data_IF_120882852792
#
_entry.id   IF_120882852792
#
_cell.length_a   1.000
_cell.length_b   1.000
_cell.length_c   1.000
_cell.angle_alpha   90.00
_cell.angle_beta   90.00
_cell.angle_gamma   90.00
#
_symmetry.space_group_name_H-M   'P 1'
#
loop_
_entity.id
_entity.type
_entity.pdbx_description
1 polymer ?
2 branched ?
3 branched ?
4 branched ?
5 non-polymer ?
6 non-polymer ?
7 non-polymer ?
8 non-polymer ?
9 non-polymer ?
10 water ?
#
# COMPACT_ATOMS: atom_id res chain seq x y z
N UNK A 26 21.27 14.78 -11.42
CA UNK A 26 20.56 13.53 -11.69
C UNK A 26 19.46 13.27 -10.67
N UNK A 27 19.88 13.16 -9.40
CA UNK A 27 19.09 12.74 -8.24
C UNK A 27 18.73 11.26 -8.29
N UNK A 28 19.18 10.52 -9.32
CA UNK A 28 19.11 9.07 -9.27
C UNK A 28 19.95 8.51 -8.14
N UNK A 29 20.96 9.25 -7.68
CA UNK A 29 21.92 8.66 -6.78
C UNK A 29 22.01 9.44 -5.48
N UNK A 30 22.24 8.75 -4.36
CA UNK A 30 22.65 9.44 -3.14
C UNK A 30 23.82 10.37 -3.43
N UNK A 31 23.78 11.57 -2.81
CA UNK A 31 24.84 12.54 -3.05
C UNK A 31 26.22 12.00 -2.71
N UNK A 32 26.31 11.10 -1.71
CA UNK A 32 27.60 10.56 -1.32
C UNK A 32 28.26 9.76 -2.43
N UNK A 33 27.49 9.33 -3.43
CA UNK A 33 28.02 8.47 -4.48
C UNK A 33 28.78 9.23 -5.55
N UNK A 34 28.80 10.57 -5.50
CA UNK A 34 29.56 11.33 -6.49
C UNK A 34 30.97 11.60 -5.99
N UNK A 35 31.98 11.69 -6.88
CA UNK A 35 31.87 11.50 -8.33
C UNK A 35 31.80 10.02 -8.68
N UNK A 36 31.46 9.74 -9.94
CA UNK A 36 31.40 8.40 -10.52
C UNK A 36 30.43 7.50 -9.75
N UNK A 37 29.15 7.89 -9.68
CA UNK A 37 28.17 7.02 -9.01
C UNK A 37 28.03 5.65 -9.67
N UNK A 38 28.35 5.53 -10.94
CA UNK A 38 28.25 4.24 -11.63
C UNK A 38 29.54 3.43 -11.53
N UNK A 39 30.46 3.78 -10.63
CA UNK A 39 31.68 3.01 -10.44
C UNK A 39 31.37 1.53 -10.32
N UNK A 40 32.14 0.72 -11.05
CA UNK A 40 32.01 -0.71 -11.01
C UNK A 40 30.94 -1.28 -11.90
N UNK A 41 30.10 -0.45 -12.51
CA UNK A 41 28.98 -0.90 -13.34
C UNK A 41 29.38 -0.81 -14.81
N UNK A 42 29.27 -1.93 -15.52
CA UNK A 42 29.56 -1.93 -16.95
C UNK A 42 28.36 -1.40 -17.72
N UNK A 43 28.59 -0.39 -18.55
CA UNK A 43 27.50 0.21 -19.32
C UNK A 43 27.04 -0.73 -20.42
N UNK A 44 25.72 -0.92 -20.56
CA UNK A 44 25.17 -1.75 -21.63
C UNK A 44 24.23 -0.97 -22.54
N UNK A 45 23.29 -0.22 -21.99
CA UNK A 45 22.23 0.39 -22.79
C UNK A 45 21.72 1.62 -22.05
N UNK A 46 21.69 2.76 -22.74
CA UNK A 46 21.40 4.03 -22.07
C UNK A 46 19.93 4.21 -21.70
N UNK A 47 19.06 3.25 -21.98
CA UNK A 47 17.71 3.29 -21.43
C UNK A 47 17.71 3.18 -19.91
N UNK A 48 18.76 2.57 -19.35
CA UNK A 48 18.76 2.13 -17.97
C UNK A 48 19.79 2.91 -17.16
N UNK A 49 19.58 2.94 -15.85
CA UNK A 49 20.46 3.68 -14.96
C UNK A 49 21.84 3.05 -14.96
N UNK A 50 22.87 3.88 -15.14
CA UNK A 50 24.25 3.42 -15.32
C UNK A 50 24.38 2.50 -16.53
N UNK A 51 23.40 2.51 -17.42
CA UNK A 51 23.40 1.64 -18.57
C UNK A 51 23.10 0.19 -18.26
N UNK A 52 22.64 -0.11 -17.06
CA UNK A 52 22.51 -1.49 -16.58
C UNK A 52 21.03 -1.82 -16.41
N UNK A 53 20.46 -2.73 -17.21
CA UNK A 53 19.01 -3.01 -17.07
C UNK A 53 18.62 -3.48 -15.70
N UNK A 54 19.54 -4.07 -14.93
CA UNK A 54 19.16 -4.49 -13.59
C UNK A 54 18.82 -3.31 -12.69
N UNK A 55 19.29 -2.11 -13.02
CA UNK A 55 19.06 -0.92 -12.24
C UNK A 55 17.83 -0.13 -12.69
N UNK A 56 17.07 -0.64 -13.66
CA UNK A 56 15.81 -0.04 -14.02
C UNK A 56 15.96 1.12 -14.97
N UNK A 57 14.82 1.68 -15.40
CA UNK A 57 14.85 2.72 -16.44
C UNK A 57 15.25 4.09 -15.88
N UNK A 58 15.93 4.86 -16.73
CA UNK A 58 16.26 6.23 -16.34
C UNK A 58 15.00 7.07 -16.20
N UNK A 59 14.06 6.91 -17.12
CA UNK A 59 12.86 7.73 -17.17
C UNK A 59 11.74 7.02 -16.43
N UNK A 60 11.18 7.70 -15.43
CA UNK A 60 10.12 7.17 -14.60
C UNK A 60 8.76 7.72 -15.02
N UNK A 61 7.67 7.08 -14.63
CA UNK A 61 6.34 7.52 -15.08
C UNK A 61 5.99 8.89 -14.56
N UNK A 62 5.28 9.66 -15.40
CA UNK A 62 4.83 11.00 -15.07
C UNK A 62 3.32 11.14 -14.91
N UNK A 63 2.57 10.05 -15.06
CA UNK A 63 1.11 10.09 -15.04
C UNK A 63 0.56 9.18 -13.95
N UNK A 64 -0.62 9.55 -13.44
CA UNK A 64 -1.35 8.71 -12.49
C UNK A 64 -1.83 7.43 -13.16
N UNK A 65 -1.76 6.28 -12.47
CA UNK A 65 -1.36 6.06 -11.08
C UNK A 65 0.11 5.74 -10.86
N UNK A 66 0.87 5.48 -11.93
CA UNK A 66 2.24 5.03 -11.69
C UNK A 66 3.06 6.07 -10.96
N UNK A 67 2.87 7.36 -11.26
CA UNK A 67 3.66 8.34 -10.54
C UNK A 67 3.31 8.32 -9.06
N UNK A 68 2.04 8.08 -8.73
CA UNK A 68 1.64 7.91 -7.34
C UNK A 68 2.29 6.69 -6.71
N UNK A 69 2.34 5.57 -7.44
CA UNK A 69 2.92 4.35 -6.90
C UNK A 69 4.44 4.44 -6.71
N UNK A 70 5.12 5.34 -7.42
CA UNK A 70 6.56 5.46 -7.33
C UNK A 70 7.03 6.73 -6.64
N UNK A 71 6.11 7.51 -6.06
CA UNK A 71 6.51 8.77 -5.43
C UNK A 71 7.42 8.57 -4.23
N UNK A 72 7.33 7.42 -3.56
CA UNK A 72 8.17 7.16 -2.39
C UNK A 72 9.34 6.22 -2.69
N UNK A 73 9.64 5.99 -3.98
CA UNK A 73 10.58 4.95 -4.39
C UNK A 73 11.96 5.56 -4.64
N UNK A 74 12.91 5.21 -3.79
CA UNK A 74 14.31 5.57 -3.96
C UNK A 74 15.00 4.25 -4.31
N UNK A 75 15.33 4.07 -5.59
CA UNK A 75 15.60 2.72 -6.07
C UNK A 75 16.85 2.10 -5.45
N UNK A 76 17.81 2.91 -5.00
CA UNK A 76 19.00 2.35 -4.35
C UNK A 76 18.95 2.48 -2.84
N UNK A 77 17.84 2.95 -2.29
CA UNK A 77 17.90 3.42 -0.91
C UNK A 77 18.99 4.46 -0.78
N UNK A 78 19.84 4.30 0.25
CA UNK A 78 20.99 5.16 0.46
C UNK A 78 22.30 4.54 -0.03
N UNK A 79 22.21 3.47 -0.81
CA UNK A 79 23.39 2.79 -1.33
C UNK A 79 23.78 3.35 -2.70
N UNK A 80 25.05 3.19 -3.04
CA UNK A 80 25.48 3.45 -4.41
C UNK A 80 25.19 2.21 -5.29
N UNK A 81 25.11 2.41 -6.61
CA UNK A 81 24.73 1.29 -7.50
C UNK A 81 25.50 -0.01 -7.30
N UNK A 82 26.84 0.04 -7.26
CA UNK A 82 27.60 -1.20 -7.09
C UNK A 82 27.34 -1.81 -5.71
N UNK A 83 27.21 -0.97 -4.68
CA UNK A 83 26.87 -1.47 -3.35
C UNK A 83 25.53 -2.17 -3.35
N UNK A 84 24.56 -1.62 -4.08
CA UNK A 84 23.23 -2.20 -4.16
C UNK A 84 23.28 -3.58 -4.78
N UNK A 85 23.99 -3.71 -5.91
CA UNK A 85 24.12 -5.01 -6.56
C UNK A 85 24.94 -5.97 -5.72
N UNK A 86 25.98 -5.48 -5.04
CA UNK A 86 26.75 -6.36 -4.17
C UNK A 86 25.88 -6.97 -3.08
N UNK A 87 24.91 -6.19 -2.58
CA UNK A 87 24.06 -6.65 -1.50
C UNK A 87 22.97 -7.59 -1.99
N UNK A 88 22.39 -7.33 -3.17
CA UNK A 88 21.17 -8.02 -3.56
C UNK A 88 21.32 -8.93 -4.76
N UNK A 89 22.49 -8.99 -5.39
CA UNK A 89 22.70 -9.81 -6.56
C UNK A 89 23.94 -10.68 -6.38
N UNK A 90 24.09 -11.66 -7.27
CA UNK A 90 25.21 -12.58 -7.18
C UNK A 90 26.53 -11.96 -7.63
N UNK A 91 26.48 -10.84 -8.35
CA UNK A 91 27.70 -10.25 -8.91
C UNK A 91 27.36 -8.84 -9.38
N UNK A 92 28.30 -7.91 -9.14
CA UNK A 92 28.16 -6.58 -9.70
C UNK A 92 28.37 -6.59 -11.22
N UNK A 93 29.16 -7.56 -11.72
CA UNK A 93 29.38 -7.70 -13.14
C UNK A 93 28.07 -8.01 -13.85
N UNK A 94 27.98 -7.76 -15.17
CA UNK A 94 26.67 -7.88 -15.85
C UNK A 94 26.01 -9.23 -15.70
N UNK A 95 26.76 -10.30 -15.43
CA UNK A 95 26.16 -11.63 -15.31
C UNK A 95 25.52 -11.88 -13.95
N UNK A 96 25.67 -10.98 -12.99
CA UNK A 96 25.04 -11.19 -11.70
C UNK A 96 23.53 -11.11 -11.81
N UNK A 97 22.84 -11.94 -11.01
CA UNK A 97 21.39 -11.96 -11.00
C UNK A 97 20.87 -11.68 -9.59
N UNK A 98 19.66 -11.11 -9.53
CA UNK A 98 19.09 -10.77 -8.22
C UNK A 98 18.80 -12.04 -7.44
N UNK A 99 19.06 -11.97 -6.13
CA UNK A 99 18.79 -13.05 -5.20
C UNK A 99 17.48 -12.73 -4.51
N UNK A 100 16.58 -13.71 -4.46
CA UNK A 100 15.22 -13.47 -3.98
C UNK A 100 15.04 -13.97 -2.55
N UNK A 101 14.05 -13.45 -1.83
CA UNK A 101 13.84 -13.84 -0.44
C UNK A 101 13.33 -15.26 -0.33
N UNK A 102 13.48 -15.89 0.83
CA UNK A 102 12.93 -17.24 1.02
C UNK A 102 11.42 -17.22 1.11
N UNK A 103 10.84 -18.41 1.03
CA UNK A 103 9.40 -18.62 1.27
C UNK A 103 8.55 -17.77 0.33
N UNK A 104 9.00 -17.61 -0.92
CA UNK A 104 8.29 -16.85 -1.94
C UNK A 104 8.01 -15.41 -1.52
N UNK A 105 8.83 -14.87 -0.61
CA UNK A 105 8.75 -13.47 -0.28
C UNK A 105 7.69 -13.09 0.72
N UNK A 106 6.99 -14.07 1.31
CA UNK A 106 6.04 -13.76 2.38
C UNK A 106 6.78 -13.37 3.65
N UNK A 107 6.24 -12.39 4.38
CA UNK A 107 6.82 -12.03 5.67
C UNK A 107 6.80 -13.23 6.62
N UNK A 108 7.89 -13.40 7.36
CA UNK A 108 8.01 -14.53 8.29
C UNK A 108 7.55 -14.16 9.69
N UNK A 109 6.94 -15.12 10.38
CA UNK A 109 6.52 -14.94 11.76
C UNK A 109 7.67 -15.26 12.72
N UNK A 110 7.41 -15.21 14.03
CA UNK A 110 8.49 -15.39 15.00
C UNK A 110 9.06 -16.80 14.97
N UNK A 111 8.31 -17.77 14.43
CA UNK A 111 8.79 -19.12 14.23
C UNK A 111 9.46 -19.30 12.88
N UNK A 112 9.70 -18.21 12.15
CA UNK A 112 10.37 -18.23 10.83
C UNK A 112 9.54 -18.98 9.79
N UNK A 113 8.21 -18.97 9.94
CA UNK A 113 7.33 -19.51 8.94
C UNK A 113 6.60 -18.38 8.22
N UNK A 114 6.34 -18.53 6.92
CA UNK A 114 5.64 -17.47 6.18
C UNK A 114 4.23 -17.27 6.69
N UNK A 115 3.79 -16.00 6.69
CA UNK A 115 2.43 -15.64 7.05
C UNK A 115 1.62 -15.59 5.77
N UNK A 116 0.64 -16.50 5.63
CA UNK A 116 -0.22 -16.47 4.46
C UNK A 116 -1.41 -17.38 4.71
N UNK A 117 -2.43 -17.20 3.87
CA UNK A 117 -3.54 -18.12 3.86
C UNK A 117 -4.11 -18.24 2.45
N UNK A 118 -4.83 -19.33 2.21
CA UNK A 118 -5.61 -19.40 0.98
C UNK A 118 -6.81 -18.47 1.12
N UNK A 119 -7.03 -17.64 0.11
CA UNK A 119 -8.12 -16.68 0.19
C UNK A 119 -8.83 -16.60 -1.15
N UNK A 120 -10.13 -16.36 -1.09
CA UNK A 120 -10.93 -16.21 -2.30
C UNK A 120 -10.90 -14.73 -2.70
N UNK A 121 -10.48 -14.47 -3.94
CA UNK A 121 -10.60 -13.12 -4.47
C UNK A 121 -11.97 -12.93 -5.08
N UNK A 122 -12.75 -11.96 -4.63
CA UNK A 122 -14.13 -11.83 -5.09
C UNK A 122 -14.23 -11.11 -6.43
N UNK A 123 -15.33 -11.41 -7.13
CA UNK A 123 -15.65 -10.73 -8.37
C UNK A 123 -15.69 -9.22 -8.14
N UNK A 124 -15.00 -8.47 -9.00
CA UNK A 124 -14.91 -7.03 -8.91
C UNK A 124 -13.58 -6.51 -8.39
N UNK A 125 -12.82 -7.33 -7.67
CA UNK A 125 -11.56 -6.88 -7.12
C UNK A 125 -10.58 -6.51 -8.21
N UNK A 126 -9.86 -5.40 -8.02
CA UNK A 126 -8.85 -4.96 -8.97
C UNK A 126 -7.45 -5.29 -8.47
N UNK A 127 -6.62 -5.82 -9.37
CA UNK A 127 -5.27 -6.28 -9.06
C UNK A 127 -4.30 -5.65 -10.04
N UNK A 128 -3.03 -5.56 -9.66
CA UNK A 128 -2.05 -5.12 -10.67
C UNK A 128 -0.75 -5.90 -10.48
N UNK A 129 0.19 -5.65 -11.38
CA UNK A 129 1.37 -6.49 -11.50
C UNK A 129 2.42 -5.79 -12.35
N UNK A 130 3.68 -5.85 -11.91
CA UNK A 130 4.82 -5.50 -12.76
C UNK A 130 5.46 -6.80 -13.21
N UNK A 131 5.29 -7.16 -14.48
CA UNK A 131 5.83 -8.41 -14.99
C UNK A 131 4.94 -9.01 -16.06
N UNK A 132 5.46 -10.05 -16.71
CA UNK A 132 4.75 -10.69 -17.80
C UNK A 132 3.60 -11.55 -17.27
N UNK A 133 2.68 -11.89 -18.15
CA UNK A 133 1.52 -12.67 -17.75
C UNK A 133 1.84 -14.15 -17.54
N UNK A 134 3.11 -14.55 -17.71
CA UNK A 134 3.51 -15.91 -17.37
C UNK A 134 3.86 -16.06 -15.89
N UNK A 135 3.83 -14.98 -15.12
CA UNK A 135 4.12 -15.03 -13.71
C UNK A 135 2.86 -15.24 -12.87
N UNK A 136 3.04 -15.16 -11.55
CA UNK A 136 2.01 -15.58 -10.61
C UNK A 136 1.87 -14.65 -9.41
N UNK A 137 2.51 -13.48 -9.41
CA UNK A 137 2.51 -12.58 -8.26
C UNK A 137 1.76 -11.31 -8.61
N UNK A 138 0.71 -11.01 -7.86
CA UNK A 138 -0.04 -9.78 -8.04
C UNK A 138 -0.17 -9.04 -6.72
N UNK A 139 -0.66 -7.81 -6.82
CA UNK A 139 -0.86 -6.94 -5.67
C UNK A 139 -2.22 -6.28 -5.83
N UNK A 140 -2.77 -5.71 -4.75
CA UNK A 140 -4.00 -4.91 -4.92
C UNK A 140 -3.68 -3.66 -5.73
N UNK A 141 -4.62 -3.29 -6.60
CA UNK A 141 -4.42 -2.14 -7.48
C UNK A 141 -3.94 -0.94 -6.66
N UNK A 142 -2.85 -0.33 -7.11
CA UNK A 142 -2.41 0.91 -6.51
C UNK A 142 -1.36 0.76 -5.43
N UNK A 143 -0.97 -0.46 -5.06
CA UNK A 143 0.05 -0.61 -4.00
C UNK A 143 1.32 0.14 -4.37
N UNK A 144 1.90 0.92 -3.45
CA UNK A 144 3.19 1.59 -3.72
C UNK A 144 4.26 0.59 -4.15
N UNK A 145 5.17 1.03 -5.02
CA UNK A 145 6.23 0.14 -5.46
C UNK A 145 7.06 -0.36 -4.28
N UNK A 146 7.26 0.48 -3.26
CA UNK A 146 8.11 0.04 -2.15
C UNK A 146 7.43 -1.03 -1.30
N UNK A 147 6.09 -1.16 -1.38
CA UNK A 147 5.41 -2.23 -0.67
C UNK A 147 5.57 -3.59 -1.32
N UNK A 148 6.09 -3.65 -2.54
CA UNK A 148 6.11 -4.89 -3.31
C UNK A 148 7.44 -5.63 -3.23
N UNK A 149 8.48 -5.00 -2.69
CA UNK A 149 9.81 -5.62 -2.60
C UNK A 149 10.22 -6.22 -3.94
N UNK A 150 10.18 -5.39 -4.94
CA UNK A 150 10.60 -5.72 -6.29
C UNK A 150 11.92 -5.02 -6.60
N UNK A 151 12.79 -5.64 -7.38
CA UNK A 151 14.04 -4.99 -7.81
C UNK A 151 13.75 -3.94 -8.88
N UNK A 152 14.70 -3.06 -9.18
CA UNK A 152 14.41 -1.98 -10.14
C UNK A 152 14.05 -2.47 -11.53
N UNK A 153 14.54 -3.65 -11.93
CA UNK A 153 14.34 -4.12 -13.30
C UNK A 153 12.89 -4.53 -13.58
N UNK A 154 12.05 -4.70 -12.56
CA UNK A 154 10.64 -4.98 -12.85
C UNK A 154 9.94 -3.77 -13.45
N UNK A 155 10.57 -2.60 -13.45
CA UNK A 155 10.05 -1.42 -14.11
C UNK A 155 10.48 -1.30 -15.58
N UNK A 156 11.29 -2.23 -16.07
CA UNK A 156 11.73 -2.13 -17.45
C UNK A 156 10.58 -2.44 -18.40
N UNK A 157 10.45 -1.66 -19.46
CA UNK A 157 9.42 -1.91 -20.46
C UNK A 157 9.87 -3.03 -21.39
N UNK A 158 9.01 -4.02 -21.58
CA UNK A 158 9.29 -5.04 -22.57
C UNK A 158 8.34 -5.00 -23.76
N UNK A 159 7.13 -4.51 -23.55
CA UNK A 159 6.13 -4.37 -24.60
C UNK A 159 5.63 -2.94 -24.57
N UNK A 160 5.67 -2.27 -25.72
CA UNK A 160 5.23 -0.88 -25.79
C UNK A 160 3.79 -0.67 -25.36
N UNK A 161 2.95 -1.70 -25.48
CA UNK A 161 1.58 -1.57 -25.03
C UNK A 161 1.47 -1.50 -23.50
N UNK A 162 2.52 -1.88 -22.78
CA UNK A 162 2.51 -1.86 -21.31
C UNK A 162 3.76 -1.16 -20.79
N UNK A 163 3.80 0.18 -20.86
CA UNK A 163 4.94 0.90 -20.29
C UNK A 163 5.21 0.46 -18.86
N UNK A 164 6.50 0.33 -18.55
CA UNK A 164 6.96 -0.05 -17.22
C UNK A 164 6.51 -1.45 -16.82
N UNK A 165 6.15 -2.27 -17.81
CA UNK A 165 5.65 -3.64 -17.64
C UNK A 165 4.54 -3.71 -16.59
N UNK A 166 3.69 -2.70 -16.59
CA UNK A 166 2.61 -2.56 -15.62
C UNK A 166 1.28 -3.01 -16.21
N UNK A 167 0.62 -3.95 -15.52
CA UNK A 167 -0.64 -4.53 -15.96
C UNK A 167 -1.68 -4.43 -14.86
N UNK A 168 -2.94 -4.15 -15.24
CA UNK A 168 -4.05 -4.05 -14.29
C UNK A 168 -5.14 -5.03 -14.71
N UNK A 169 -5.73 -5.72 -13.72
CA UNK A 169 -6.73 -6.75 -13.96
C UNK A 169 -7.92 -6.55 -13.02
N UNK A 170 -9.04 -7.15 -13.39
CA UNK A 170 -10.22 -7.20 -12.53
C UNK A 170 -10.74 -8.63 -12.49
N UNK A 171 -11.11 -9.08 -11.30
CA UNK A 171 -11.63 -10.44 -11.13
C UNK A 171 -13.03 -10.53 -11.73
N UNK A 172 -13.23 -11.50 -12.64
CA UNK A 172 -14.52 -11.74 -13.25
C UNK A 172 -15.14 -13.06 -12.80
N UNK A 173 -14.37 -13.94 -12.17
CA UNK A 173 -14.89 -15.16 -11.56
C UNK A 173 -14.04 -15.42 -10.34
N UNK A 174 -14.67 -15.71 -9.19
CA UNK A 174 -13.90 -15.81 -7.96
C UNK A 174 -12.91 -16.98 -8.05
N UNK A 175 -11.75 -16.82 -7.42
CA UNK A 175 -10.78 -17.90 -7.39
C UNK A 175 -9.88 -17.73 -6.17
N UNK A 176 -9.24 -18.82 -5.77
CA UNK A 176 -8.43 -18.88 -4.56
C UNK A 176 -6.96 -18.64 -4.89
N UNK A 177 -6.29 -17.85 -4.05
CA UNK A 177 -4.87 -17.54 -4.18
C UNK A 177 -4.22 -17.70 -2.81
N UNK A 178 -2.89 -17.75 -2.80
CA UNK A 178 -2.15 -17.55 -1.58
C UNK A 178 -2.04 -16.06 -1.33
N UNK A 179 -2.45 -15.62 -0.13
CA UNK A 179 -2.58 -14.21 0.17
C UNK A 179 -1.80 -13.92 1.45
N UNK A 180 -0.92 -12.92 1.43
CA UNK A 180 -0.13 -12.64 2.62
C UNK A 180 0.78 -11.44 2.51
N UNK A 181 1.33 -11.02 3.64
CA UNK A 181 2.21 -9.83 3.65
C UNK A 181 3.54 -10.09 2.95
N UNK A 182 4.11 -9.01 2.41
CA UNK A 182 5.35 -9.07 1.64
C UNK A 182 6.54 -8.73 2.54
N UNK A 183 7.53 -9.62 2.58
CA UNK A 183 8.73 -9.34 3.37
C UNK A 183 9.53 -8.20 2.75
N UNK A 184 10.25 -7.43 3.57
CA UNK A 184 11.19 -6.44 3.01
C UNK A 184 12.29 -7.11 2.21
N UNK A 185 12.66 -6.48 1.10
CA UNK A 185 13.79 -6.96 0.30
C UNK A 185 14.20 -5.84 -0.65
N UNK A 186 15.38 -6.00 -1.25
CA UNK A 186 15.87 -5.08 -2.28
C UNK A 186 15.96 -3.65 -1.77
N UNK A 187 16.26 -3.49 -0.48
CA UNK A 187 16.41 -2.18 0.16
C UNK A 187 15.10 -1.45 0.29
N UNK A 188 13.98 -2.16 0.26
CA UNK A 188 12.69 -1.53 0.45
C UNK A 188 11.97 -2.16 1.63
N UNK A 189 10.95 -1.48 2.16
CA UNK A 189 10.28 -2.01 3.35
C UNK A 189 9.28 -3.13 3.09
N UNK A 190 8.81 -3.30 1.86
CA UNK A 190 7.77 -4.31 1.65
C UNK A 190 6.51 -3.97 2.42
N UNK A 191 5.82 -5.01 2.89
CA UNK A 191 4.62 -4.92 3.73
C UNK A 191 3.39 -4.44 2.98
N UNK A 192 3.36 -4.56 1.66
CA UNK A 192 2.12 -4.74 0.95
C UNK A 192 1.57 -6.14 1.18
N UNK A 193 0.46 -6.44 0.50
CA UNK A 193 -0.07 -7.78 0.39
C UNK A 193 0.20 -8.31 -1.00
N UNK A 194 0.66 -9.55 -1.10
CA UNK A 194 0.82 -10.18 -2.40
C UNK A 194 -0.17 -11.32 -2.55
N UNK A 195 -0.58 -11.55 -3.80
CA UNK A 195 -1.43 -12.66 -4.17
C UNK A 195 -0.60 -13.57 -5.06
N UNK A 196 -0.40 -14.81 -4.62
CA UNK A 196 0.37 -15.77 -5.39
C UNK A 196 -0.63 -16.76 -5.98
N UNK A 197 -0.73 -16.77 -7.31
CA UNK A 197 -1.76 -17.55 -7.97
C UNK A 197 -1.26 -18.96 -8.26
N UNK A 198 -2.21 -19.88 -8.36
CA UNK A 198 -1.92 -21.28 -8.64
C UNK A 198 -1.84 -21.58 -10.12
N UNK A 199 -2.31 -20.66 -10.95
CA UNK A 199 -2.20 -20.68 -12.40
C UNK A 199 -1.60 -19.35 -12.80
N UNK A 200 -0.81 -19.32 -13.89
CA UNK A 200 -0.26 -18.02 -14.22
C UNK A 200 -1.37 -17.07 -14.70
N UNK A 201 -1.00 -15.78 -14.79
CA UNK A 201 -2.01 -14.76 -15.07
C UNK A 201 -2.65 -14.99 -16.44
N UNK A 202 -1.86 -15.39 -17.43
CA UNK A 202 -2.41 -15.67 -18.76
C UNK A 202 -3.46 -16.77 -18.71
N UNK A 203 -3.22 -17.83 -17.93
CA UNK A 203 -4.20 -18.88 -17.83
C UNK A 203 -5.47 -18.40 -17.14
N UNK A 204 -5.32 -17.54 -16.13
CA UNK A 204 -6.49 -16.99 -15.45
C UNK A 204 -7.32 -16.14 -16.42
N UNK A 205 -6.66 -15.37 -17.28
CA UNK A 205 -7.40 -14.61 -18.29
C UNK A 205 -8.08 -15.55 -19.28
N UNK A 206 -7.32 -16.52 -19.82
CA UNK A 206 -7.92 -17.41 -20.80
C UNK A 206 -9.06 -18.22 -20.20
N UNK A 207 -9.04 -18.50 -18.90
CA UNK A 207 -10.08 -19.28 -18.25
C UNK A 207 -11.22 -18.43 -17.71
N UNK A 208 -11.18 -17.12 -17.88
CA UNK A 208 -12.31 -16.27 -17.51
C UNK A 208 -12.31 -15.78 -16.09
N UNK A 209 -11.19 -15.91 -15.37
CA UNK A 209 -11.11 -15.45 -13.99
C UNK A 209 -10.70 -14.00 -13.87
N UNK A 210 -9.89 -13.51 -14.81
CA UNK A 210 -9.43 -12.13 -14.84
C UNK A 210 -9.73 -11.54 -16.21
N UNK A 211 -9.94 -10.22 -16.25
CA UNK A 211 -9.93 -9.47 -17.49
C UNK A 211 -8.91 -8.34 -17.36
N UNK A 212 -8.41 -7.88 -18.52
CA UNK A 212 -7.44 -6.79 -18.54
C UNK A 212 -8.14 -5.45 -18.54
N UNK A 213 -7.63 -4.51 -17.74
CA UNK A 213 -8.21 -3.18 -17.66
C UNK A 213 -7.46 -2.19 -18.54
N UNK A 214 -8.22 -1.38 -19.27
CA UNK A 214 -7.68 -0.20 -19.93
C UNK A 214 -7.34 0.87 -18.90
N UNK A 215 -6.39 1.75 -19.25
CA UNK A 215 -6.01 2.86 -18.39
C UNK A 215 -7.23 3.68 -17.98
N UNK A 216 -8.20 3.80 -18.89
CA UNK A 216 -9.45 4.51 -18.61
C UNK A 216 -10.20 3.91 -17.44
N UNK A 217 -9.90 2.68 -17.07
CA UNK A 217 -10.60 1.99 -16.01
C UNK A 217 -9.86 2.04 -14.67
N UNK A 218 -8.71 2.71 -14.63
CA UNK A 218 -8.01 2.89 -13.36
C UNK A 218 -7.32 4.25 -13.30
N UNK A 219 -7.93 5.28 -13.90
CA UNK A 219 -7.36 6.63 -13.78
C UNK A 219 -8.27 7.60 -13.03
N UNK A 220 -9.30 7.12 -12.35
CA UNK A 220 -10.19 7.94 -11.53
C UNK A 220 -10.20 7.38 -10.12
N UNK A 221 -10.28 8.29 -9.12
CA UNK A 221 -10.24 7.85 -7.72
C UNK A 221 -11.33 6.83 -7.42
N UNK A 222 -12.54 7.05 -7.94
CA UNK A 222 -13.64 6.15 -7.61
C UNK A 222 -13.34 4.73 -8.10
N UNK A 223 -12.52 4.61 -9.15
CA UNK A 223 -12.20 3.28 -9.66
C UNK A 223 -11.30 2.50 -8.71
N UNK A 224 -10.77 3.14 -7.67
CA UNK A 224 -9.96 2.47 -6.67
C UNK A 224 -10.78 2.03 -5.47
N UNK A 225 -12.02 2.46 -5.37
CA UNK A 225 -12.85 2.09 -4.25
C UNK A 225 -13.45 0.71 -4.47
N UNK A 226 -14.25 0.27 -3.51
CA UNK A 226 -14.69 -1.12 -3.44
C UNK A 226 -16.20 -1.17 -3.39
N UNK A 227 -16.87 -1.58 -4.48
CA UNK A 227 -18.33 -1.73 -4.46
C UNK A 227 -18.80 -3.16 -4.20
N UNK A 228 -17.86 -4.11 -4.16
CA UNK A 228 -18.24 -5.52 -4.12
C UNK A 228 -18.34 -6.08 -2.72
N UNK A 229 -17.60 -5.57 -1.74
CA UNK A 229 -17.67 -6.10 -0.39
C UNK A 229 -18.96 -5.63 0.28
N UNK A 230 -19.81 -6.54 0.76
CA UNK A 230 -21.07 -6.13 1.38
C UNK A 230 -20.87 -5.58 2.78
N UNK A 231 -21.83 -4.77 3.20
CA UNK A 231 -21.82 -4.21 4.53
C UNK A 231 -22.22 -5.25 5.57
N UNK A 232 -21.99 -4.95 6.84
CA UNK A 232 -22.34 -5.90 7.90
C UNK A 232 -23.83 -6.14 8.01
N UNK A 233 -24.17 -7.32 8.51
CA UNK A 233 -25.56 -7.71 8.68
C UNK A 233 -26.19 -6.94 9.84
N UNK A 234 -27.32 -6.30 9.59
CA UNK A 234 -28.03 -5.55 10.62
C UNK A 234 -29.51 -5.90 10.63
N UNK B 25 -12.62 14.47 -13.21
CA UNK B 25 -13.75 13.60 -12.89
C UNK B 25 -13.79 13.34 -11.37
N UNK B 26 -12.71 13.67 -10.67
CA UNK B 26 -12.65 13.43 -9.22
C UNK B 26 -13.31 14.58 -8.46
N UNK B 27 -14.00 14.23 -7.38
CA UNK B 27 -14.78 15.20 -6.61
C UNK B 27 -15.09 14.62 -5.24
N UNK B 28 -15.52 15.49 -4.33
CA UNK B 28 -15.94 15.05 -3.01
C UNK B 28 -17.02 13.97 -3.10
N UNK B 29 -18.12 14.29 -3.79
CA UNK B 29 -19.21 13.34 -3.93
C UNK B 29 -19.26 12.77 -5.35
N UNK B 30 -19.65 11.52 -5.50
CA UNK B 30 -20.01 11.02 -6.83
C UNK B 30 -21.06 11.93 -7.47
N UNK B 31 -20.98 12.06 -8.80
CA UNK B 31 -21.85 13.00 -9.51
C UNK B 31 -23.33 12.69 -9.30
N UNK B 32 -23.67 11.41 -9.11
CA UNK B 32 -25.07 11.05 -8.95
C UNK B 32 -25.67 11.54 -7.63
N UNK B 33 -24.86 12.06 -6.71
CA UNK B 33 -25.37 12.56 -5.44
C UNK B 33 -25.93 13.98 -5.53
N UNK B 34 -25.59 14.73 -6.57
CA UNK B 34 -26.11 16.07 -6.72
C UNK B 34 -27.52 16.01 -7.31
N UNK B 35 -28.35 17.03 -7.06
CA UNK B 35 -28.09 18.35 -6.46
C UNK B 35 -27.98 18.42 -4.94
N UNK B 36 -28.41 17.41 -4.19
CA UNK B 36 -28.48 17.49 -2.73
C UNK B 36 -27.74 16.31 -2.12
N UNK B 37 -26.41 16.31 -2.18
CA UNK B 37 -25.65 15.15 -1.69
C UNK B 37 -25.75 14.94 -0.18
N UNK B 38 -26.12 15.96 0.58
CA UNK B 38 -26.23 15.87 2.03
C UNK B 38 -27.64 15.56 2.50
N UNK B 39 -28.56 15.22 1.60
CA UNK B 39 -29.91 14.89 2.02
C UNK B 39 -29.88 13.72 3.00
N UNK B 40 -30.69 13.83 4.05
CA UNK B 40 -30.75 12.80 5.06
C UNK B 40 -29.68 12.88 6.14
N UNK B 41 -28.71 13.77 6.00
CA UNK B 41 -27.62 13.93 6.97
C UNK B 41 -27.96 15.08 7.89
N UNK B 42 -27.95 14.81 9.19
CA UNK B 42 -28.20 15.85 10.19
C UNK B 42 -26.94 16.67 10.36
N UNK B 43 -27.01 17.96 10.04
CA UNK B 43 -25.88 18.85 10.24
C UNK B 43 -25.56 18.98 11.73
N UNK B 44 -24.28 18.94 12.05
CA UNK B 44 -23.81 19.05 13.43
C UNK B 44 -22.74 20.13 13.58
N UNK B 45 -21.75 20.11 12.68
CA UNK B 45 -20.61 21.03 12.75
C UNK B 45 -20.02 21.19 11.36
N UNK B 46 -19.76 22.44 10.96
CA UNK B 46 -19.38 22.74 9.58
C UNK B 46 -17.96 22.34 9.21
N UNK B 47 -17.16 21.82 10.15
CA UNK B 47 -15.82 21.32 9.82
C UNK B 47 -15.89 20.09 8.92
N UNK B 48 -16.99 19.36 9.00
CA UNK B 48 -17.08 18.04 8.42
C UNK B 48 -17.96 18.06 7.19
N UNK B 49 -17.73 17.07 6.32
CA UNK B 49 -18.56 16.90 5.13
C UNK B 49 -20.01 16.75 5.56
N UNK B 50 -20.89 17.57 4.98
CA UNK B 50 -22.31 17.61 5.33
C UNK B 50 -22.54 17.95 6.80
N UNK B 51 -21.53 18.44 7.50
CA UNK B 51 -21.67 18.76 8.90
C UNK B 51 -21.59 17.56 9.83
N UNK B 52 -21.17 16.41 9.34
CA UNK B 52 -21.23 15.16 10.09
C UNK B 52 -19.83 14.65 10.32
N UNK B 53 -19.33 14.66 11.58
CA UNK B 53 -17.94 14.24 11.83
C UNK B 53 -17.64 12.85 11.30
N UNK B 54 -18.64 11.99 11.22
CA UNK B 54 -18.41 10.64 10.72
C UNK B 54 -18.02 10.64 9.24
N UNK B 55 -18.34 11.70 8.52
CA UNK B 55 -18.02 11.80 7.10
C UNK B 55 -16.67 12.44 6.85
N UNK B 56 -15.93 12.77 7.91
CA UNK B 56 -14.58 13.24 7.74
C UNK B 56 -14.51 14.73 7.44
N UNK B 57 -13.29 15.24 7.33
CA UNK B 57 -13.12 16.69 7.19
C UNK B 57 -13.36 17.15 5.77
N UNK B 58 -13.88 18.38 5.64
CA UNK B 58 -13.97 19.00 4.33
C UNK B 58 -12.58 19.18 3.74
N UNK B 59 -11.63 19.66 4.55
CA UNK B 59 -10.28 19.98 4.10
C UNK B 59 -9.41 18.74 4.15
N UNK B 60 -8.73 18.43 3.05
CA UNK B 60 -7.79 17.32 2.92
C UNK B 60 -6.38 17.83 2.66
N UNK B 61 -5.35 17.03 2.96
CA UNK B 61 -3.96 17.49 2.77
C UNK B 61 -3.63 17.73 1.30
N UNK B 62 -2.90 18.83 1.06
CA UNK B 62 -2.49 19.21 -0.28
C UNK B 62 -0.99 19.04 -0.52
N UNK B 63 -0.24 18.49 0.42
CA UNK B 63 1.21 18.42 0.32
C UNK B 63 1.73 17.01 0.59
N UNK B 64 2.91 16.73 0.04
CA UNK B 64 3.59 15.46 0.29
C UNK B 64 4.11 15.43 1.73
N UNK B 65 4.05 14.27 2.41
CA UNK B 65 3.66 12.96 1.88
C UNK B 65 2.17 12.62 1.96
N UNK B 66 1.41 13.35 2.79
CA UNK B 66 0.05 12.92 3.05
C UNK B 66 -0.79 12.94 1.78
N UNK B 67 -0.57 13.89 0.87
CA UNK B 67 -1.42 13.90 -0.30
C UNK B 67 -1.20 12.65 -1.15
N UNK B 68 -0.02 12.05 -1.07
CA UNK B 68 0.24 10.84 -1.82
C UNK B 68 -0.57 9.67 -1.29
N UNK B 69 -0.79 9.61 0.03
CA UNK B 69 -1.57 8.54 0.62
C UNK B 69 -3.07 8.68 0.35
N UNK B 70 -3.52 9.86 -0.06
CA UNK B 70 -4.94 10.09 -0.28
C UNK B 70 -5.28 10.26 -1.76
N UNK B 71 -4.31 10.06 -2.65
CA UNK B 71 -4.54 10.32 -4.07
C UNK B 71 -5.53 9.33 -4.68
N UNK B 72 -5.65 8.11 -4.13
CA UNK B 72 -6.61 7.15 -4.65
C UNK B 72 -7.90 7.08 -3.83
N UNK B 73 -8.15 8.05 -2.94
CA UNK B 73 -9.23 7.93 -1.95
C UNK B 73 -10.50 8.59 -2.47
N UNK B 74 -11.52 7.76 -2.77
CA UNK B 74 -12.89 8.22 -3.04
C UNK B 74 -13.66 7.93 -1.76
N UNK B 75 -13.94 9.00 -1.00
CA UNK B 75 -14.32 8.88 0.40
C UNK B 75 -15.58 8.03 0.59
N UNK B 76 -16.52 8.10 -0.34
CA UNK B 76 -17.73 7.31 -0.23
C UNK B 76 -17.80 6.18 -1.25
N UNK B 77 -16.69 5.89 -1.93
CA UNK B 77 -16.79 5.03 -3.11
C UNK B 77 -17.74 5.64 -4.11
N UNK B 78 -18.66 4.83 -4.63
CA UNK B 78 -19.68 5.34 -5.53
C UNK B 78 -20.99 5.62 -4.80
N UNK B 79 -20.99 5.60 -3.47
CA UNK B 79 -22.17 5.86 -2.66
C UNK B 79 -22.28 7.34 -2.33
N UNK B 80 -23.46 7.73 -1.88
CA UNK B 80 -23.70 9.05 -1.33
C UNK B 80 -23.68 8.98 0.19
N UNK B 81 -23.49 10.14 0.86
CA UNK B 81 -23.30 10.11 2.32
C UNK B 81 -24.29 9.26 3.12
N UNK B 82 -25.61 9.43 2.90
CA UNK B 82 -26.55 8.66 3.70
C UNK B 82 -26.49 7.16 3.36
N UNK B 83 -26.28 6.83 2.08
CA UNK B 83 -26.10 5.43 1.72
C UNK B 83 -24.87 4.84 2.40
N UNK B 84 -23.78 5.61 2.44
CA UNK B 84 -22.55 5.16 3.07
C UNK B 84 -22.76 4.87 4.55
N UNK B 85 -23.41 5.81 5.26
CA UNK B 85 -23.68 5.58 6.68
C UNK B 85 -24.66 4.44 6.87
N UNK B 86 -25.66 4.33 5.98
CA UNK B 86 -26.62 3.26 6.13
C UNK B 86 -25.94 1.90 6.00
N UNK B 87 -24.93 1.81 5.15
CA UNK B 87 -24.23 0.56 4.91
C UNK B 87 -23.23 0.21 6.02
N UNK B 88 -22.53 1.20 6.55
CA UNK B 88 -21.36 0.93 7.39
C UNK B 88 -21.53 1.34 8.85
N UNK B 89 -22.68 1.91 9.22
CA UNK B 89 -22.92 2.37 10.58
C UNK B 89 -24.28 1.90 11.05
N UNK B 90 -24.52 2.02 12.36
CA UNK B 90 -25.78 1.53 12.91
C UNK B 90 -26.95 2.44 12.62
N UNK B 91 -26.70 3.68 12.20
CA UNK B 91 -27.78 4.61 11.91
C UNK B 91 -27.23 5.76 11.07
N UNK B 92 -28.06 6.25 10.14
CA UNK B 92 -27.71 7.46 9.40
C UNK B 92 -27.81 8.68 10.31
N UNK B 93 -28.71 8.63 11.30
CA UNK B 93 -28.85 9.70 12.27
C UNK B 93 -27.58 9.83 13.10
N UNK B 94 -27.40 10.95 13.82
CA UNK B 94 -26.14 11.17 14.55
C UNK B 94 -25.80 10.11 15.60
N UNK B 95 -26.79 9.40 16.14
CA UNK B 95 -26.49 8.34 17.11
C UNK B 95 -25.85 7.11 16.49
N UNK B 96 -25.74 7.03 15.16
CA UNK B 96 -25.17 5.86 14.53
C UNK B 96 -23.66 5.80 14.67
N UNK B 97 -23.16 4.59 14.91
CA UNK B 97 -21.73 4.36 15.08
C UNK B 97 -21.23 3.40 14.00
N UNK B 98 -19.98 3.59 13.58
CA UNK B 98 -19.42 2.71 12.57
C UNK B 98 -19.32 1.29 13.10
N UNK B 99 -19.63 0.33 12.23
CA UNK B 99 -19.51 -1.10 12.53
C UNK B 99 -18.22 -1.60 11.92
N UNK B 100 -17.42 -2.31 12.69
CA UNK B 100 -16.11 -2.74 12.24
C UNK B 100 -16.11 -4.21 11.86
N UNK B 101 -15.13 -4.65 11.08
CA UNK B 101 -15.12 -6.04 10.60
C UNK B 101 -14.76 -7.01 11.71
N UNK B 102 -15.10 -8.29 11.56
CA UNK B 102 -14.75 -9.28 12.58
C UNK B 102 -13.25 -9.56 12.57
N UNK B 103 -12.81 -10.25 13.63
CA UNK B 103 -11.43 -10.74 13.73
C UNK B 103 -10.41 -9.62 13.53
N UNK B 104 -10.69 -8.46 14.15
CA UNK B 104 -9.77 -7.33 14.15
C UNK B 104 -9.44 -6.83 12.75
N UNK B 105 -10.31 -7.11 11.77
CA UNK B 105 -10.10 -6.60 10.43
C UNK B 105 -9.01 -7.28 9.63
N UNK B 106 -8.48 -8.43 10.10
CA UNK B 106 -7.58 -9.19 9.27
C UNK B 106 -8.35 -9.86 8.14
N UNK B 107 -7.75 -9.91 6.96
CA UNK B 107 -8.35 -10.64 5.85
C UNK B 107 -8.56 -12.11 6.24
N UNK B 108 -9.72 -12.65 5.87
CA UNK B 108 -10.10 -14.02 6.23
C UNK B 108 -9.70 -15.00 5.14
N UNK B 109 -9.21 -16.17 5.56
CA UNK B 109 -8.89 -17.23 4.61
C UNK B 109 -10.14 -18.02 4.23
N UNK B 110 -9.96 -19.08 3.44
CA UNK B 110 -11.11 -19.83 2.91
C UNK B 110 -11.86 -20.57 4.00
N UNK B 111 -11.25 -20.74 5.17
CA UNK B 111 -11.94 -21.30 6.32
C UNK B 111 -12.49 -20.23 7.26
N UNK B 112 -12.57 -18.98 6.79
CA UNK B 112 -13.14 -17.86 7.54
C UNK B 112 -12.33 -17.55 8.80
N UNK B 113 -11.04 -17.90 8.79
CA UNK B 113 -10.11 -17.56 9.87
C UNK B 113 -9.19 -16.42 9.44
N UNK B 114 -8.82 -15.53 10.35
CA UNK B 114 -7.94 -14.41 9.97
C UNK B 114 -6.55 -14.89 9.58
N UNK B 115 -5.97 -14.22 8.59
CA UNK B 115 -4.60 -14.48 8.16
C UNK B 115 -3.68 -13.53 8.91
N UNK B 116 -2.79 -14.08 9.73
CA UNK B 116 -1.87 -13.24 10.51
C UNK B 116 -0.83 -14.14 11.15
N UNK B 117 0.23 -13.50 11.64
CA UNK B 117 1.18 -14.20 12.49
C UNK B 117 1.81 -13.19 13.44
N UNK B 118 2.29 -13.70 14.57
CA UNK B 118 3.13 -12.88 15.43
C UNK B 118 4.47 -12.65 14.76
N UNK B 119 4.94 -11.41 14.75
CA UNK B 119 6.16 -11.08 14.02
C UNK B 119 6.90 -9.99 14.77
N UNK B 120 8.24 -10.05 14.70
CA UNK B 120 9.10 -9.07 15.36
C UNK B 120 9.36 -7.91 14.42
N UNK B 121 8.99 -6.69 14.83
CA UNK B 121 9.34 -5.52 14.04
C UNK B 121 10.79 -5.11 14.33
N UNK B 122 11.62 -4.95 13.29
CA UNK B 122 13.04 -4.66 13.52
C UNK B 122 13.28 -3.19 13.83
N UNK B 123 14.35 -2.95 14.58
CA UNK B 123 14.80 -1.59 14.84
C UNK B 123 15.08 -0.88 13.52
N UNK B 124 14.55 0.33 13.38
CA UNK B 124 14.66 1.10 12.15
C UNK B 124 13.38 1.18 11.34
N UNK B 125 12.48 0.23 11.50
CA UNK B 125 11.27 0.20 10.69
C UNK B 125 10.40 1.42 10.95
N UNK B 126 9.86 2.00 9.88
CA UNK B 126 9.00 3.18 9.98
C UNK B 126 7.54 2.79 9.81
N UNK B 127 6.70 3.30 10.71
CA UNK B 127 5.28 2.98 10.79
C UNK B 127 4.48 4.27 10.79
N UNK B 128 3.23 4.20 10.34
CA UNK B 128 2.40 5.38 10.51
C UNK B 128 0.98 4.98 10.87
N UNK B 129 0.16 5.97 11.17
CA UNK B 129 -1.14 5.71 11.78
C UNK B 129 -2.01 6.95 11.66
N UNK B 130 -3.28 6.75 11.30
CA UNK B 130 -4.29 7.80 11.43
C UNK B 130 -5.14 7.47 12.66
N UNK B 131 -4.98 8.23 13.72
CA UNK B 131 -5.72 7.97 14.94
C UNK B 131 -4.91 8.33 16.16
N UNK B 132 -5.58 8.29 17.31
CA UNK B 132 -4.94 8.66 18.57
C UNK B 132 -3.94 7.59 19.00
N UNK B 133 -3.05 7.98 19.89
CA UNK B 133 -2.02 7.06 20.36
C UNK B 133 -2.55 6.07 21.39
N UNK B 134 -3.86 6.06 21.66
CA UNK B 134 -4.46 5.01 22.46
C UNK B 134 -4.82 3.80 21.62
N UNK B 135 -4.67 3.87 20.30
CA UNK B 135 -4.97 2.75 19.43
C UNK B 135 -3.82 1.76 19.38
N UNK B 136 -4.06 0.68 18.62
CA UNK B 136 -3.12 -0.43 18.51
C UNK B 136 -2.93 -0.89 17.07
N UNK B 137 -3.38 -0.12 16.09
CA UNK B 137 -3.28 -0.49 14.68
C UNK B 137 -2.35 0.46 13.95
N UNK B 138 -1.27 -0.06 13.38
CA UNK B 138 -0.40 0.76 12.54
C UNK B 138 -0.26 0.11 11.16
N UNK B 139 0.33 0.86 10.24
CA UNK B 139 0.63 0.42 8.89
C UNK B 139 2.08 0.75 8.57
N UNK B 140 2.66 0.16 7.53
CA UNK B 140 4.01 0.59 7.13
C UNK B 140 3.93 2.01 6.59
N UNK B 141 4.91 2.83 6.96
CA UNK B 141 4.97 4.21 6.49
C UNK B 141 4.62 4.29 5.00
N UNK B 142 3.66 5.16 4.67
CA UNK B 142 3.32 5.42 3.28
C UNK B 142 2.21 4.58 2.71
N UNK B 143 1.59 3.70 3.49
CA UNK B 143 0.50 2.89 2.96
C UNK B 143 -0.66 3.80 2.55
N UNK B 144 -1.25 3.59 1.37
CA UNK B 144 -2.41 4.39 0.96
C UNK B 144 -3.54 4.29 1.97
N UNK B 145 -4.30 5.37 2.11
CA UNK B 145 -5.44 5.36 3.01
C UNK B 145 -6.40 4.22 2.67
N UNK B 146 -6.62 3.96 1.37
CA UNK B 146 -7.59 2.94 1.00
C UNK B 146 -7.11 1.55 1.36
N UNK B 147 -5.79 1.36 1.58
CA UNK B 147 -5.29 0.06 1.99
C UNK B 147 -5.55 -0.24 3.46
N UNK B 148 -5.95 0.77 4.24
CA UNK B 148 -6.15 0.65 5.68
C UNK B 148 -7.57 0.29 6.10
N UNK B 149 -8.54 0.35 5.18
CA UNK B 149 -9.95 0.11 5.50
C UNK B 149 -10.38 0.91 6.74
N UNK B 150 -10.18 2.19 6.66
CA UNK B 150 -10.58 3.14 7.68
C UNK B 150 -11.78 3.96 7.21
N UNK B 151 -12.65 4.37 8.12
CA UNK B 151 -13.74 5.28 7.75
C UNK B 151 -13.22 6.70 7.62
N UNK B 152 -14.03 7.61 7.06
CA UNK B 152 -13.55 8.98 6.84
C UNK B 152 -13.19 9.71 8.11
N UNK B 153 -13.79 9.34 9.25
CA UNK B 153 -13.58 10.10 10.48
C UNK B 153 -12.16 9.93 11.05
N UNK B 154 -11.36 8.95 10.59
CA UNK B 154 -10.00 8.89 11.09
C UNK B 154 -9.12 10.00 10.54
N UNK B 155 -9.61 10.76 9.57
CA UNK B 155 -8.92 11.94 9.08
C UNK B 155 -9.26 13.20 9.86
N UNK B 156 -10.15 13.13 10.86
CA UNK B 156 -10.49 14.30 11.65
C UNK B 156 -9.34 14.70 12.56
N UNK B 157 -9.12 15.99 12.69
CA UNK B 157 -8.02 16.52 13.48
C UNK B 157 -8.47 16.70 14.92
N UNK B 158 -7.71 16.15 15.86
CA UNK B 158 -7.97 16.39 17.27
C UNK B 158 -6.90 17.21 17.95
N UNK B 159 -5.68 17.16 17.43
CA UNK B 159 -4.54 17.90 17.97
C UNK B 159 -3.92 18.65 16.81
N UNK B 160 -3.80 19.98 16.95
CA UNK B 160 -3.24 20.78 15.89
C UNK B 160 -1.80 20.45 15.55
N UNK B 161 -1.07 19.83 16.48
CA UNK B 161 0.30 19.41 16.16
C UNK B 161 0.30 18.25 15.17
N UNK B 162 -0.81 17.54 15.03
CA UNK B 162 -0.93 16.37 14.15
C UNK B 162 -2.15 16.55 13.27
N UNK B 163 -2.04 17.35 12.22
CA UNK B 163 -3.15 17.48 11.26
C UNK B 163 -3.57 16.13 10.73
N UNK B 164 -4.88 15.98 10.53
CA UNK B 164 -5.49 14.75 10.01
C UNK B 164 -5.22 13.55 10.92
N UNK B 165 -4.81 13.82 12.16
CA UNK B 165 -4.49 12.78 13.15
C UNK B 165 -3.44 11.82 12.62
N UNK B 166 -2.52 12.32 11.80
CA UNK B 166 -1.52 11.50 11.12
C UNK B 166 -0.23 11.48 11.93
N UNK B 167 0.22 10.29 12.30
CA UNK B 167 1.39 10.10 13.14
C UNK B 167 2.37 9.17 12.44
N UNK B 168 3.67 9.44 12.57
CA UNK B 168 4.73 8.60 12.02
C UNK B 168 5.68 8.21 13.14
N UNK B 169 6.11 6.96 13.13
CA UNK B 169 6.96 6.42 14.19
C UNK B 169 8.08 5.61 13.59
N UNK B 170 9.13 5.42 14.38
CA UNK B 170 10.21 4.52 14.02
C UNK B 170 10.50 3.59 15.19
N UNK B 171 10.70 2.30 14.86
CA UNK B 171 10.97 1.29 15.88
C UNK B 171 12.37 1.54 16.45
N UNK B 172 12.46 1.71 17.77
CA UNK B 172 13.73 1.92 18.44
C UNK B 172 14.18 0.71 19.26
N UNK B 173 13.27 -0.24 19.51
CA UNK B 173 13.57 -1.48 20.18
C UNK B 173 12.62 -2.53 19.64
N UNK B 174 13.15 -3.73 19.36
CA UNK B 174 12.34 -4.79 18.76
C UNK B 174 11.15 -5.14 19.62
N UNK B 175 10.00 -5.39 18.99
CA UNK B 175 8.86 -5.92 19.73
C UNK B 175 7.96 -6.69 18.78
N UNK B 176 7.11 -7.54 19.36
CA UNK B 176 6.28 -8.47 18.58
C UNK B 176 4.88 -7.91 18.45
N UNK B 177 4.30 -8.03 17.25
CA UNK B 177 2.96 -7.57 16.92
C UNK B 177 2.24 -8.69 16.16
N UNK B 178 0.92 -8.57 16.09
CA UNK B 178 0.16 -9.34 15.12
C UNK B 178 0.26 -8.67 13.76
N UNK B 179 0.68 -9.43 12.76
CA UNK B 179 0.98 -8.86 11.45
C UNK B 179 0.21 -9.62 10.37
N UNK B 180 -0.50 -8.89 9.52
CA UNK B 180 -1.28 -9.57 8.51
C UNK B 180 -2.06 -8.63 7.61
N UNK B 181 -2.67 -9.20 6.57
CA UNK B 181 -3.37 -8.38 5.57
C UNK B 181 -4.66 -7.77 6.11
N UNK B 182 -5.01 -6.61 5.57
CA UNK B 182 -6.19 -5.85 6.00
C UNK B 182 -7.39 -6.21 5.12
N UNK B 183 -8.48 -6.65 5.75
CA UNK B 183 -9.70 -6.97 5.00
C UNK B 183 -10.33 -5.71 4.42
N UNK B 184 -10.99 -5.81 3.27
CA UNK B 184 -11.74 -4.66 2.75
C UNK B 184 -12.87 -4.28 3.70
N UNK B 185 -13.09 -2.98 3.84
CA UNK B 185 -14.21 -2.48 4.65
C UNK B 185 -14.40 -1.01 4.31
N UNK B 186 -15.55 -0.47 4.72
CA UNK B 186 -15.82 0.97 4.59
C UNK B 186 -15.74 1.44 3.14
N UNK B 187 -16.11 0.56 2.20
CA UNK B 187 -16.16 0.83 0.75
C UNK B 187 -14.78 0.96 0.13
N UNK B 188 -13.76 0.44 0.79
CA UNK B 188 -12.41 0.48 0.26
C UNK B 188 -11.87 -0.94 0.14
N UNK B 189 -10.80 -1.15 -0.64
CA UNK B 189 -10.32 -2.52 -0.87
C UNK B 189 -9.43 -3.07 0.23
N UNK B 190 -8.89 -2.25 1.11
CA UNK B 190 -7.98 -2.79 2.10
C UNK B 190 -6.71 -3.35 1.46
N UNK B 191 -6.19 -4.44 2.03
CA UNK B 191 -5.07 -5.21 1.49
C UNK B 191 -3.73 -4.50 1.61
N UNK B 192 -3.64 -3.50 2.49
CA UNK B 192 -2.38 -3.20 3.14
C UNK B 192 -2.04 -4.29 4.15
N UNK B 193 -0.92 -4.08 4.86
CA UNK B 193 -0.59 -4.87 6.04
C UNK B 193 -0.83 -4.02 7.28
N UNK B 194 -1.45 -4.61 8.30
CA UNK B 194 -1.61 -3.94 9.57
C UNK B 194 -0.78 -4.64 10.64
N UNK B 195 -0.30 -3.83 11.58
CA UNK B 195 0.41 -4.30 12.78
C UNK B 195 -0.50 -4.02 13.94
N UNK B 196 -0.91 -5.06 14.66
CA UNK B 196 -1.82 -4.92 15.77
C UNK B 196 -1.00 -5.15 17.03
N UNK B 197 -0.87 -4.11 17.84
CA UNK B 197 0.04 -4.16 18.96
C UNK B 197 -0.69 -4.64 20.21
N UNK B 198 0.10 -5.16 21.15
CA UNK B 198 -0.42 -5.60 22.43
C UNK B 198 -0.39 -4.49 23.47
N UNK B 199 0.39 -3.44 23.23
CA UNK B 199 0.45 -2.23 24.03
C UNK B 199 0.07 -1.08 23.12
N UNK B 200 -0.64 -0.08 23.64
CA UNK B 200 -1.03 1.00 22.73
C UNK B 200 0.21 1.80 22.31
N UNK B 201 0.02 2.65 21.29
CA UNK B 201 1.15 3.39 20.73
C UNK B 201 1.82 4.25 21.81
N UNK B 202 1.02 4.94 22.64
CA UNK B 202 1.60 5.82 23.66
C UNK B 202 2.48 5.04 24.63
N UNK B 203 2.03 3.86 25.04
CA UNK B 203 2.85 3.04 25.93
C UNK B 203 4.12 2.54 25.26
N UNK B 204 4.04 2.20 23.98
CA UNK B 204 5.24 1.79 23.25
C UNK B 204 6.26 2.93 23.17
N UNK B 205 5.77 4.16 22.98
CA UNK B 205 6.66 5.32 22.99
C UNK B 205 7.27 5.50 24.36
N UNK B 206 6.44 5.52 25.39
CA UNK B 206 6.93 5.80 26.72
C UNK B 206 7.84 4.71 27.24
N UNK B 207 7.71 3.48 26.72
CA UNK B 207 8.58 2.38 27.11
C UNK B 207 9.80 2.25 26.21
N UNK B 208 9.98 3.14 25.23
CA UNK B 208 11.18 3.16 24.43
C UNK B 208 11.19 2.27 23.21
N UNK B 209 10.04 1.77 22.78
CA UNK B 209 9.95 0.89 21.63
C UNK B 209 9.72 1.65 20.32
N UNK B 210 9.12 2.82 20.41
CA UNK B 210 8.87 3.70 19.29
C UNK B 210 9.35 5.10 19.63
N UNK B 211 9.79 5.83 18.62
CA UNK B 211 9.93 7.27 18.74
C UNK B 211 9.10 7.94 17.65
N UNK B 212 8.63 9.15 17.94
CA UNK B 212 7.88 9.92 16.96
C UNK B 212 8.82 10.55 15.95
N UNK B 213 8.42 10.55 14.68
CA UNK B 213 9.15 11.26 13.65
C UNK B 213 8.47 12.59 13.30
N UNK B 214 9.28 13.61 13.07
CA UNK B 214 8.74 14.87 12.56
C UNK B 214 8.79 14.88 11.03
N UNK B 215 8.16 15.90 10.43
CA UNK B 215 7.96 15.86 8.99
C UNK B 215 9.27 15.78 8.22
N UNK B 216 10.33 16.42 8.72
CA UNK B 216 11.61 16.38 8.01
C UNK B 216 12.21 14.99 7.95
N UNK B 217 11.73 14.07 8.79
CA UNK B 217 12.20 12.70 8.82
C UNK B 217 11.38 11.78 7.92
N UNK B 218 10.35 12.30 7.25
CA UNK B 218 9.59 11.48 6.31
C UNK B 218 9.08 12.28 5.12
N UNK B 219 9.79 13.33 4.69
CA UNK B 219 9.36 14.07 3.52
C UNK B 219 10.32 13.94 2.34
N UNK B 220 11.23 12.96 2.36
CA UNK B 220 12.11 12.70 1.23
C UNK B 220 12.04 11.22 0.89
N UNK B 221 12.12 10.90 -0.41
CA UNK B 221 11.97 9.51 -0.86
C UNK B 221 12.90 8.55 -0.12
N UNK B 222 14.15 8.97 0.10
CA UNK B 222 15.11 8.03 0.68
C UNK B 222 14.69 7.60 2.08
N UNK B 223 13.92 8.44 2.78
CA UNK B 223 13.43 8.09 4.10
C UNK B 223 12.38 6.99 4.08
N UNK B 224 11.88 6.62 2.90
CA UNK B 224 10.94 5.53 2.74
C UNK B 224 11.63 4.21 2.41
N UNK B 225 12.93 4.24 2.11
CA UNK B 225 13.66 3.01 1.80
C UNK B 225 14.08 2.32 3.10
N UNK B 226 14.72 1.17 2.95
CA UNK B 226 14.96 0.25 4.07
C UNK B 226 16.44 0.00 4.20
N UNK B 227 17.10 0.57 5.20
CA UNK B 227 18.52 0.28 5.43
C UNK B 227 18.77 -0.81 6.47
N UNK B 228 17.73 -1.29 7.16
CA UNK B 228 17.93 -2.18 8.32
C UNK B 228 17.86 -3.66 7.95
N UNK B 229 17.12 -4.04 6.92
CA UNK B 229 17.03 -5.46 6.55
C UNK B 229 18.33 -5.89 5.88
N UNK B 230 19.01 -6.92 6.39
CA UNK B 230 20.27 -7.34 5.78
C UNK B 230 20.02 -8.09 4.48
N UNK B 231 21.05 -8.11 3.63
CA UNK B 231 20.98 -8.83 2.37
C UNK B 231 21.25 -10.31 2.57
N UNK B 232 21.00 -11.08 1.50
CA UNK B 232 21.24 -12.54 1.59
C UNK B 232 22.70 -12.91 1.76
N UNK B 233 23.62 -12.10 1.24
CA UNK B 233 25.03 -12.44 1.18
C UNK B 233 25.68 -12.16 2.54
#
# INVERSE_FOLDING_TARGET
MIFTNAILVISALLPATVLSLQHTEDSLFPARCWPDPCAGITFQNDTYVCGDPRLGPVVLPQKFPLNNELRTYARFGALCPAEFLDKWATDVAPNGTYIYPPANGFALDTEEQPILGNATLPVGMKLDRFGSEYGTFLAPLGAPYIERSLPPSNLNTFDGMYPYNYHVYQVTKEFVVGLGPIAPWFEQPGMGTQFVTYTNVLGLIDDGYLRRLDESEYDEKVEYSNPYTPGPNQDVLFQGPGHHHHHH
MIFTNAILVISALLPATVLSLQHTEDSLFPARCWPDPCAGITFQNDTYVCGDPRLGPVVLPQKFPLNNELRTYARFGALCPAEFLDKWATDVAPNGTYIYPPANGFALDTEEQPILGNATLPVGMKLDRFGSEYGTFLAPLGAPYIERSLPPSNLNTFDGMYPYNYHVYQVTKEFVVGLGPIAPWFEQPGMGTQFVTYTNVLGLIDDGYLRRLDESEYDEKVEYSNPYTPGPNQDVLFQGPGHHHHHH
#
